data_IF_427574227739
#
_entry.id   IF_427574227739
#
_cell.length_a   1.000
_cell.length_b   1.000
_cell.length_c   1.000
_cell.angle_alpha   90.00
_cell.angle_beta   90.00
_cell.angle_gamma   90.00
#
_symmetry.space_group_name_H-M   'P 1'
#
loop_
_entity.id
_entity.type
_entity.pdbx_description
1 polymer ?
#
# COMPACT_ATOMS: atom_id res chain seq x y z
N UNK A 1 -10.29 -5.84 2.59
CA UNK A 1 -9.29 -5.33 2.57
C UNK A 1 -8.78 -5.98 3.82
N UNK A 2 -9.37 -5.96 4.94
CA UNK A 2 -8.71 -6.48 6.30
C UNK A 2 -8.19 -7.74 5.72
N UNK A 3 -8.60 -8.88 5.30
CA UNK A 3 -8.18 -10.12 4.70
C UNK A 3 -7.17 -10.04 4.27
N UNK A 4 -6.98 -9.20 3.39
CA UNK A 4 -5.08 -9.00 2.34
C UNK A 4 -4.03 -8.69 3.27
N UNK A 5 -4.20 -7.48 4.97
CA UNK A 5 -3.26 -7.55 5.54
C UNK A 5 -2.68 -8.78 6.34
N UNK A 6 -3.68 -9.77 6.58
CA UNK A 6 -3.82 -10.84 7.36
C UNK A 6 -2.93 -11.91 6.56
N UNK A 7 -3.05 -11.77 5.25
CA UNK A 7 -2.43 -12.38 4.23
C UNK A 7 -1.30 -11.74 3.90
N UNK A 8 -0.67 -10.91 4.05
CA UNK A 8 1.01 -9.98 4.04
C UNK A 8 1.83 -10.57 5.43
N UNK A 9 0.69 -10.53 6.04
CA UNK A 9 1.20 -10.49 7.97
C UNK A 9 1.80 -12.35 8.06
N UNK A 10 0.91 -13.01 7.22
CA UNK A 10 0.98 -14.63 7.08
C UNK A 10 2.39 -15.17 6.11
N UNK A 11 2.42 -14.15 5.12
CA UNK A 11 3.36 -14.29 4.26
C UNK A 11 4.99 -13.49 4.72
N UNK A 12 4.84 -12.16 5.84
CA UNK A 12 6.34 -11.56 6.53
C UNK A 12 6.58 -10.61 5.58
N UNK A 13 5.40 -9.90 4.92
CA UNK A 13 5.66 -8.75 4.49
C UNK A 13 5.43 -7.63 5.20
N UNK A 14 5.46 -7.87 6.82
CA UNK A 14 5.10 -6.84 7.82
C UNK A 14 6.34 -6.06 7.78
N UNK A 15 7.10 -4.99 8.21
CA UNK A 15 8.06 -4.52 8.96
C UNK A 15 7.20 -3.40 10.08
N UNK A 16 7.43 -4.00 11.16
CA UNK A 16 7.38 -2.72 12.41
C UNK A 16 5.67 -2.19 12.18
N UNK A 17 5.66 -0.58 11.94
CA UNK A 17 4.57 0.30 11.55
C UNK A 17 4.36 0.77 10.30
N UNK A 18 5.72 0.45 9.19
CA UNK A 18 5.91 0.20 7.93
C UNK A 18 4.58 -0.81 7.14
N UNK A 19 4.48 -0.32 5.75
CA UNK A 19 3.15 -0.78 4.79
C UNK A 19 1.82 -0.12 4.92
N UNK A 20 1.17 -0.38 3.94
CA UNK A 20 -0.48 0.59 4.15
C UNK A 20 -0.97 -0.60 2.47
N UNK A 21 -2.03 -0.60 3.08
CA UNK A 21 -3.12 -0.82 1.74
C UNK A 21 -3.82 0.47 1.97
N UNK A 22 -4.54 0.72 0.76
CA UNK A 22 -5.51 1.27 0.53
C UNK A 22 -6.43 0.89 -0.97
N UNK A 23 -7.82 1.37 -0.07
CA UNK A 23 -8.98 0.91 -1.42
C UNK A 23 -9.69 1.84 -1.52
N UNK A 24 -10.14 2.38 -2.62
CA UNK A 24 -11.19 3.38 -3.04
C UNK A 24 -12.57 2.74 -2.65
N UNK A 25 -13.10 4.31 -2.41
CA UNK A 25 -14.71 3.76 -1.78
C UNK A 25 -15.33 3.52 -2.71
N UNK A 26 -16.59 2.46 -2.68
CA UNK A 26 -17.06 1.61 -3.96
C UNK A 26 -18.22 3.27 -3.79
N UNK A 27 -18.33 3.56 -2.95
CA UNK A 27 -19.73 4.55 -3.20
C UNK A 27 -19.59 5.79 -3.57
N UNK A 28 -18.25 6.82 -2.82
CA UNK A 28 -17.49 7.46 -3.30
C UNK A 28 -15.58 7.58 -4.12
N UNK A 29 -16.12 7.51 -5.29
CA UNK A 29 -14.61 7.54 -5.35
C UNK A 29 -12.98 8.52 -4.81
N UNK A 30 -13.84 9.10 -4.67
CA UNK A 30 -12.75 10.19 -4.18
C UNK A 30 -12.52 9.89 -2.61
N UNK A 31 -13.47 9.55 -1.90
CA UNK A 31 -12.80 8.74 -0.63
C UNK A 31 -11.71 7.02 -0.46
N UNK A 32 -11.28 6.99 0.30
CA UNK A 32 -10.56 5.75 0.59
C UNK A 32 -10.02 5.27 2.02
N UNK A 33 -10.36 3.99 2.10
CA UNK A 33 -10.70 2.89 3.11
C UNK A 33 -8.65 2.86 3.01
N UNK A 34 -8.06 3.27 4.56
CA UNK A 34 -6.60 2.41 4.87
C UNK A 34 -6.62 1.74 6.43
N UNK A 35 -5.26 1.17 6.26
CA UNK A 35 -5.12 0.67 7.60
C UNK A 35 -4.66 1.55 8.94
N UNK A 36 -4.83 1.92 10.03
CA UNK A 36 -4.48 2.94 10.94
C UNK A 36 -3.06 2.47 10.94
N UNK A 37 -2.63 3.63 11.71
CA UNK A 37 -0.68 3.75 12.05
C UNK A 37 -0.26 2.72 12.89
N UNK A 38 0.93 2.30 13.02
CA UNK A 38 1.13 1.67 14.28
C UNK A 38 0.62 -0.05 14.95
N UNK A 39 -0.56 -0.41 13.98
CA UNK A 39 -0.98 -1.57 14.25
C UNK A 39 -0.78 -2.45 13.17
N UNK A 40 -0.42 -4.25 13.67
CA UNK A 40 0.25 -4.80 13.11
C UNK A 40 -0.86 -5.75 12.27
N UNK A 41 -0.17 -5.74 10.81
CA UNK A 41 -1.45 -6.06 10.15
C UNK A 41 -1.96 -7.87 10.51
N UNK A 42 -1.17 -8.30 11.36
CA UNK A 42 -2.29 -9.86 11.66
C UNK A 42 -3.09 -9.55 12.76
N UNK A 43 -3.34 -8.07 13.11
CA UNK A 43 -4.36 -7.54 14.13
C UNK A 43 -5.29 -6.60 13.78
N UNK A 44 -4.96 -6.64 12.18
CA UNK A 44 -5.99 -5.47 11.61
C UNK A 44 -7.48 -6.24 11.18
N UNK A 45 -8.30 -5.60 11.65
CA UNK A 45 -9.90 -5.89 11.42
C UNK A 45 -10.93 -4.82 11.03
N UNK A 46 -11.74 -5.36 10.24
CA UNK A 46 -12.80 -4.22 9.44
C UNK A 46 -13.16 -2.59 10.06
N UNK A 47 -13.18 -2.96 10.86
CA UNK A 47 -13.66 -1.89 12.10
C UNK A 47 -12.23 -0.89 12.29
N UNK A 48 -11.14 -1.36 12.60
CA UNK A 48 -9.83 -0.50 12.51
C UNK A 48 -9.54 0.02 11.18
N UNK A 49 -10.21 0.23 10.54
CA UNK A 49 -9.94 0.65 9.14
C UNK A 49 -10.70 2.00 8.73
N UNK A 50 -10.34 3.61 8.42
CA UNK A 50 -10.33 4.11 8.82
C UNK A 50 -10.31 5.04 6.63
N UNK A 51 -11.75 5.75 6.66
CA UNK A 51 -12.17 6.57 5.51
C UNK A 51 -11.47 7.57 5.51
N UNK A 52 -10.79 7.82 4.77
CA UNK A 52 -10.11 9.08 4.37
C UNK A 52 -10.52 9.89 2.51
N UNK A 53 -10.32 11.27 2.66
CA UNK A 53 -10.48 11.58 1.54
C UNK A 53 -9.14 11.82 0.73
N UNK A 54 -8.60 12.86 -0.65
CA UNK A 54 -7.38 12.73 -0.70
C UNK A 54 -6.66 12.92 -0.44
N UNK A 55 -6.47 13.79 0.80
CA UNK A 55 -5.31 15.07 1.99
C UNK A 55 -5.51 13.91 2.45
N UNK A 56 -5.82 12.59 3.02
CA UNK A 56 -5.75 12.09 4.01
C UNK A 56 -6.28 12.36 5.29
N UNK A 57 -7.33 13.07 5.55
CA UNK A 57 -7.87 13.55 6.26
C UNK A 57 -9.21 12.51 6.47
N UNK A 58 -8.99 12.19 7.68
CA UNK A 58 -10.30 10.97 8.37
C UNK A 58 -11.71 11.66 8.14
N UNK A 59 -12.57 11.07 7.25
CA UNK A 59 -14.24 11.68 7.44
C UNK A 59 -15.27 11.32 8.25
N UNK A 60 -14.75 10.45 9.49
CA UNK A 60 -15.59 9.68 10.77
C UNK A 60 -14.31 9.96 11.54
N UNK A 61 -14.96 10.19 12.71
CA UNK A 61 -14.34 10.07 14.22
C UNK A 61 -13.57 8.90 14.61
N UNK A 62 -12.27 8.61 14.71
CA UNK A 62 -11.80 7.69 14.91
C UNK A 62 -10.74 7.92 16.05
N UNK A 63 -10.49 6.77 16.91
CA UNK A 63 -9.52 7.38 17.81
C UNK A 63 -7.75 6.29 17.38
N UNK A 64 -8.32 6.08 16.06
CA UNK A 64 -7.16 5.51 15.42
C UNK A 64 -6.33 6.33 14.33
N UNK A 65 -4.96 6.40 14.34
CA UNK A 65 -4.28 7.49 13.66
C UNK A 65 -3.69 7.14 12.16
N UNK A 66 -3.92 7.76 11.51
CA UNK A 66 -3.82 7.89 10.13
C UNK A 66 -2.07 8.29 9.97
N UNK A 67 -1.84 8.01 9.11
CA UNK A 67 0.22 8.25 8.62
C UNK A 67 -0.08 8.86 7.10
N UNK A 68 -0.84 10.44 7.05
CA UNK A 68 -1.17 10.91 6.15
C UNK A 68 0.35 11.25 5.51
N UNK A 69 1.62 11.47 5.95
CA UNK A 69 2.79 11.61 4.79
C UNK A 69 2.72 10.32 4.26
N UNK A 70 2.27 8.76 4.68
CA UNK A 70 2.39 7.35 3.78
C UNK A 70 1.35 7.64 2.65
N UNK A 71 0.37 8.31 2.98
CA UNK A 71 -1.05 8.17 2.34
C UNK A 71 -0.63 8.73 0.93
N UNK A 72 0.04 9.95 1.05
CA UNK A 72 0.28 10.62 0.00
C UNK A 72 0.38 10.24 -1.58
N UNK A 73 1.37 9.42 -0.99
CA UNK A 73 1.29 8.58 -2.36
C UNK A 73 0.82 7.80 -2.99
N UNK A 74 0.21 6.97 -2.26
CA UNK A 74 -1.65 6.26 -2.94
C UNK A 74 -2.03 7.15 -3.27
N UNK A 75 -2.08 8.71 -2.67
CA UNK A 75 -3.09 9.50 -3.41
C UNK A 75 -2.73 9.82 -4.55
N UNK A 76 -1.88 10.39 -4.78
CA UNK A 76 -1.05 10.45 -6.08
C UNK A 76 -1.52 9.55 -7.02
N UNK A 77 -1.02 8.45 -6.63
CA UNK A 77 -1.78 7.16 -7.80
C UNK A 77 -3.03 7.42 -8.14
N UNK A 78 -3.92 7.29 -7.27
CA UNK A 78 -5.30 7.40 -7.15
C UNK A 78 -5.54 8.62 -8.07
N UNK A 79 -4.68 9.49 -8.29
CA UNK A 79 -5.32 10.83 -8.61
C UNK A 79 -4.86 10.64 -10.38
N UNK A 80 -3.51 10.41 -10.64
CA UNK A 80 -3.08 9.87 -11.85
C UNK A 80 -4.00 9.13 -12.58
N UNK A 81 -4.21 7.57 -11.78
CA UNK A 81 -4.74 6.53 -12.18
C UNK A 81 -6.44 6.01 -11.30
N UNK A 82 -7.47 7.04 -12.50
CA UNK A 82 -8.86 6.99 -11.67
C UNK A 82 -9.32 5.45 -12.04
N UNK A 83 -8.75 4.81 -12.68
CA UNK A 83 -9.35 3.34 -12.64
C UNK A 83 -8.74 2.14 -11.80
N UNK A 84 -7.31 2.94 -10.87
CA UNK A 84 -7.26 1.93 -9.67
C UNK A 84 -7.84 2.07 -8.80
N UNK A 85 -8.38 0.75 -8.19
CA UNK A 85 -8.96 0.52 -7.43
C UNK A 85 -8.14 0.39 -5.85
N UNK A 86 -6.88 -0.06 -5.95
CA UNK A 86 -6.71 -0.68 -4.47
C UNK A 86 -5.05 -0.23 -5.01
N UNK A 87 -3.95 0.16 -4.11
CA UNK A 87 -2.49 0.31 -4.00
C UNK A 87 -1.73 -0.38 -2.49
N UNK A 88 -0.96 -0.91 -2.67
CA UNK A 88 -0.42 -2.01 -1.97
C UNK A 88 1.21 -1.84 -1.93
N UNK A 89 1.57 -1.04 -0.81
CA UNK A 89 2.99 -0.86 -0.46
C UNK A 89 3.42 -1.52 0.77
N UNK A 90 4.60 -2.51 0.87
CA UNK A 90 5.26 -2.75 2.04
C UNK A 90 6.58 -3.22 2.37
N UNK A 91 7.34 -3.17 2.70
CA UNK A 91 9.03 -3.92 3.37
C UNK A 91 8.66 -4.92 3.36
N UNK A 92 8.32 -5.60 2.31
CA UNK A 92 9.24 -7.15 2.25
C UNK A 92 10.27 -7.59 2.44
N UNK A 93 10.61 -8.38 2.96
CA UNK A 93 12.48 -8.37 3.01
C UNK A 93 13.12 -9.00 1.83
N UNK A 94 12.61 -9.26 1.17
CA UNK A 94 13.37 -9.93 -0.34
C UNK A 94 12.84 -8.19 -1.80
N UNK A 95 11.53 -7.82 -1.47
CA UNK A 95 11.86 -6.57 -2.10
C UNK A 95 12.19 -5.15 -1.80
N UNK A 96 12.25 -5.17 -0.09
CA UNK A 96 13.48 -4.15 0.13
C UNK A 96 14.95 -4.33 0.03
N UNK A 97 15.36 -5.48 0.29
CA UNK A 97 16.47 -6.00 -0.58
C UNK A 97 16.69 -6.03 -2.01
N UNK A 98 15.87 -6.02 -2.99
CA UNK A 98 16.02 -6.05 -4.08
C UNK A 98 15.96 -4.24 -4.42
N UNK A 99 15.71 -3.32 -3.87
CA UNK A 99 14.94 -2.08 -4.20
C UNK A 99 16.36 -1.22 -3.76
N UNK A 100 17.18 -1.95 -3.37
CA UNK A 100 18.80 -0.97 -2.99
C UNK A 100 19.45 -0.96 -4.38
N UNK A 101 19.41 -1.82 -5.21
CA UNK A 101 19.79 -2.48 -6.50
C UNK A 101 19.62 -0.84 -7.90
N UNK A 102 17.94 -0.33 -7.55
CA UNK A 102 17.62 0.45 -8.08
C UNK A 102 17.59 0.17 -9.67
N UNK A 103 17.03 -1.47 -9.42
CA UNK A 103 16.32 -2.28 -11.28
C UNK A 103 15.44 -2.93 -11.02
N UNK A 104 14.75 -3.01 -12.19
CA UNK A 104 13.97 -3.90 -12.33
C UNK A 104 14.23 -5.50 -11.99
N UNK A 105 13.12 -6.38 -11.77
CA UNK A 105 13.25 -7.82 -12.32
C UNK A 105 13.92 -8.14 -13.45
N UNK A 106 14.18 -9.14 -13.59
CA UNK A 106 14.86 -9.75 -14.93
C UNK A 106 13.66 -10.74 -14.89
N UNK A 107 13.77 -11.26 -16.48
CA UNK A 107 12.32 -12.28 -16.69
C UNK A 107 13.28 -13.42 -17.06
N UNK A 108 13.04 -14.15 -15.85
CA UNK A 108 14.46 -15.27 -15.65
C UNK A 108 13.77 -16.74 -15.92
N UNK A 109 12.38 -16.33 -15.60
CA UNK A 109 11.53 -17.78 -15.48
C UNK A 109 9.94 -17.40 -15.25
N UNK A 110 9.00 -18.13 -15.11
CA UNK A 110 7.36 -17.84 -15.63
C UNK A 110 6.85 -16.60 -14.67
N UNK A 111 7.42 -16.86 -13.12
CA UNK A 111 6.99 -15.68 -12.40
C UNK A 111 7.30 -14.43 -12.44
N UNK A 112 8.49 -14.04 -12.89
CA UNK A 112 8.96 -12.76 -13.34
C UNK A 112 8.56 -12.21 -14.69
N UNK A 113 8.31 -13.84 -15.54
CA UNK A 113 7.39 -12.74 -16.31
C UNK A 113 5.88 -12.00 -16.31
N UNK A 114 5.38 -12.80 -15.39
CA UNK A 114 4.25 -11.66 -14.83
C UNK A 114 4.32 -10.52 -14.75
N UNK A 115 5.72 -9.90 -14.95
CA UNK A 115 5.83 -8.05 -14.86
C UNK A 115 6.50 -7.74 -15.95
N UNK A 116 6.20 -8.69 -17.05
CA UNK A 116 7.06 -8.18 -18.49
C UNK A 116 6.37 -6.81 -19.32
N UNK A 117 7.01 -5.71 -19.20
CA UNK A 117 6.37 -4.24 -19.74
C UNK A 117 5.39 -3.99 -18.26
N UNK A 118 5.48 -4.41 -17.08
CA UNK A 118 4.27 -3.95 -16.21
C UNK A 118 4.75 -3.39 -14.96
N UNK A 119 6.27 -3.34 -14.60
CA UNK A 119 7.05 -3.44 -13.87
C UNK A 119 8.25 -1.62 -14.02
N UNK A 120 7.92 -0.75 -13.18
CA UNK A 120 8.56 0.32 -12.95
C UNK A 120 9.54 0.74 -12.06
N UNK A 121 10.27 1.55 -12.06
CA UNK A 121 11.75 1.58 -10.80
C UNK A 121 11.35 3.41 -10.84
N UNK A 122 11.41 3.76 -9.51
CA UNK A 122 11.53 4.93 -9.21
C UNK A 122 13.08 5.93 -8.84
N UNK A 123 13.23 6.50 -9.64
CA UNK A 123 14.70 6.41 -9.73
C UNK A 123 14.93 7.90 -9.10
N UNK A 124 13.92 8.76 -8.30
CA UNK A 124 13.98 10.12 -7.53
C UNK A 124 14.13 9.51 -5.92
N UNK A 125 14.39 8.56 -5.25
CA UNK A 125 14.81 8.41 -4.05
C UNK A 125 15.95 6.48 -4.32
N UNK A 126 17.14 7.06 -3.36
CA UNK A 126 17.76 5.85 -3.46
C UNK A 126 19.03 5.73 -4.57
N UNK A 127 20.46 5.81 -4.17
CA UNK A 127 21.24 5.92 -5.11
C UNK A 127 21.11 6.63 -5.85
#
# INVERSE_FOLDING_TARGET
>A
MAGAFRIFAKLRFADGASGRISLRDPVNPNYFWINPYAKHFACITVSDLILVNHEGTPLTATENKVNTAAFIIHSSIYQAHPDLNAVCHMHSPYGRAWSTFGKGIEMLNQDSCMFYDDLAVYEGFGC
#
